data_IF_896724973647
#
_entry.id   IF_896724973647
#
_cell.length_a   1.000
_cell.length_b   1.000
_cell.length_c   1.000
_cell.angle_alpha   90.00
_cell.angle_beta   90.00
_cell.angle_gamma   90.00
#
_symmetry.space_group_name_H-M   'P 1'
#
loop_
_entity.id
_entity.type
_entity.pdbx_description
1 polymer ?
#
# COMPACT_ATOMS: atom_id res chain seq x y z
N UNK A 1 -44.03 -13.44 -39.01
CA UNK A 1 -43.30 -12.27 -39.31
C UNK A 1 -44.39 -10.90 -38.84
N UNK A 2 -43.97 -10.04 -38.76
CA UNK A 2 -42.84 -9.02 -39.34
C UNK A 2 -41.57 -9.41 -39.06
N UNK A 3 -40.60 -9.06 -40.10
CA UNK A 3 -39.33 -8.65 -39.17
C UNK A 3 -38.71 -7.11 -39.10
N UNK A 4 -38.07 -6.91 -37.72
CA UNK A 4 -37.42 -5.39 -37.82
C UNK A 4 -36.39 -5.43 -38.14
N UNK A 5 -35.74 -4.87 -39.21
CA UNK A 5 -34.46 -4.91 -39.74
C UNK A 5 -33.56 -4.25 -39.27
N UNK A 6 -32.51 -4.23 -38.85
CA UNK A 6 -31.09 -4.07 -38.47
C UNK A 6 -31.11 -2.41 -39.67
N UNK A 7 -30.24 -1.41 -38.93
CA UNK A 7 -29.61 -0.38 -39.60
C UNK A 7 -28.45 -0.59 -39.17
N UNK A 8 -27.39 0.04 -39.59
CA UNK A 8 -26.29 0.43 -38.91
C UNK A 8 -25.84 1.86 -39.36
N UNK A 9 -24.79 2.52 -38.58
CA UNK A 9 -23.62 3.90 -39.48
C UNK A 9 -24.48 4.93 -38.53
N UNK A 10 -23.96 5.55 -38.20
CA UNK A 10 -22.20 6.17 -38.59
C UNK A 10 -21.49 6.99 -37.41
N UNK A 11 -20.30 5.96 -37.79
CA UNK A 11 -19.21 6.91 -36.33
C UNK A 11 -18.68 8.15 -37.72
N UNK A 12 -18.84 9.12 -36.35
CA UNK A 12 -17.92 9.94 -37.02
C UNK A 12 -16.48 10.37 -36.88
N UNK A 13 -15.87 9.95 -38.53
CA UNK A 13 -14.85 10.06 -38.49
C UNK A 13 -13.86 11.54 -37.96
N UNK A 14 -12.91 11.27 -37.21
CA UNK A 14 -12.19 12.93 -37.25
C UNK A 14 -10.93 12.83 -38.43
N UNK A 15 -10.83 13.59 -38.88
CA UNK A 15 -9.87 13.83 -40.09
C UNK A 15 -8.57 14.13 -39.71
N UNK A 16 -7.72 12.93 -39.55
CA UNK A 16 -6.40 13.76 -39.36
C UNK A 16 -5.62 14.91 -40.76
N UNK A 17 -5.37 15.81 -40.06
CA UNK A 17 -4.40 16.75 -41.26
C UNK A 17 -3.37 16.48 -41.49
N UNK A 18 -2.97 16.29 -42.64
CA UNK A 18 -1.20 16.37 -43.09
C UNK A 18 -0.04 16.60 -41.92
N UNK A 19 0.96 15.64 -41.90
CA UNK A 19 2.34 16.23 -41.27
C UNK A 19 3.04 17.61 -41.95
N UNK A 20 3.54 18.12 -41.11
CA UNK A 20 4.33 19.10 -41.42
C UNK A 20 5.43 18.79 -41.89
N UNK A 21 6.69 19.36 -43.32
CA UNK A 21 7.91 18.75 -43.63
C UNK A 21 8.91 18.79 -43.26
N UNK A 22 9.58 18.41 -43.17
CA UNK A 22 11.31 18.23 -42.54
C UNK A 22 12.12 18.93 -43.15
N UNK A 23 13.13 20.30 -42.83
CA UNK A 23 14.18 20.86 -43.31
C UNK A 23 15.38 19.79 -42.61
N UNK A 24 16.03 18.84 -43.70
CA UNK A 24 17.18 18.32 -43.43
C UNK A 24 18.00 19.79 -43.93
N UNK A 25 19.51 20.00 -43.39
CA UNK A 25 20.52 20.45 -43.91
C UNK A 25 21.55 21.28 -43.01
N UNK A 26 22.87 20.31 -42.62
CA UNK A 26 24.26 20.49 -42.43
C UNK A 26 24.79 21.47 -41.41
N UNK A 27 25.34 20.49 -40.78
CA UNK A 27 27.04 21.10 -39.91
C UNK A 27 26.64 21.40 -38.71
N UNK A 28 27.58 21.68 -38.02
CA UNK A 28 29.17 21.35 -37.93
C UNK A 28 29.11 20.35 -35.93
N UNK A 29 30.07 19.99 -36.00
CA UNK A 29 31.13 19.35 -35.07
C UNK A 29 31.00 20.61 -33.64
N UNK A 30 30.93 19.81 -32.39
CA UNK A 30 31.49 20.07 -31.45
C UNK A 30 31.53 19.11 -30.47
N UNK A 31 32.22 18.51 -29.69
CA UNK A 31 32.13 17.78 -28.26
C UNK A 31 32.52 18.88 -27.21
N UNK A 32 31.38 19.00 -26.21
CA UNK A 32 31.82 19.41 -25.01
C UNK A 32 33.04 19.26 -24.17
N UNK A 33 34.20 19.76 -23.90
CA UNK A 33 34.96 19.63 -23.24
C UNK A 33 34.98 19.91 -21.68
N UNK A 34 35.21 19.23 -20.26
CA UNK A 34 35.05 19.91 -18.97
C UNK A 34 35.57 20.86 -18.41
N UNK A 35 34.67 21.93 -17.59
CA UNK A 35 35.38 22.99 -16.89
C UNK A 35 36.01 22.36 -15.72
N UNK A 36 37.46 23.74 -16.22
CA UNK A 36 38.37 23.58 -15.15
C UNK A 36 38.25 25.35 -14.87
N UNK A 37 38.07 25.35 -13.03
CA UNK A 37 37.90 26.38 -12.59
C UNK A 37 38.26 26.28 -11.27
N UNK A 38 39.69 26.74 -10.95
CA UNK A 38 40.34 27.00 -9.61
C UNK A 38 39.58 28.30 -8.45
N UNK A 39 39.39 27.37 -7.51
CA UNK A 39 38.96 28.72 -6.31
C UNK A 39 40.38 27.80 -5.23
N UNK A 40 40.91 28.92 -4.61
CA UNK A 40 42.00 28.51 -3.48
C UNK A 40 41.39 28.38 -2.21
N UNK A 41 41.66 27.86 -1.14
CA UNK A 41 41.59 28.23 0.43
C UNK A 41 42.43 27.11 1.19
N UNK A 42 43.00 27.07 1.98
CA UNK A 42 43.74 26.71 3.18
C UNK A 42 44.56 25.72 3.78
N UNK A 43 45.32 24.81 3.77
CA UNK A 43 45.60 23.53 4.56
C UNK A 43 44.80 23.42 5.75
N UNK A 44 44.33 22.13 5.48
CA UNK A 44 43.83 21.56 6.57
C UNK A 44 44.83 20.41 7.13
N UNK A 45 44.96 20.46 8.03
CA UNK A 45 46.03 19.43 8.93
C UNK A 45 45.39 18.25 8.72
N UNK A 46 45.93 17.44 8.54
CA UNK A 46 46.15 15.85 8.63
C UNK A 46 45.75 15.50 10.26
N UNK A 47 44.21 15.94 10.88
CA UNK A 47 44.46 15.17 11.49
C UNK A 47 44.01 13.67 11.39
N UNK A 48 44.93 12.92 11.50
CA UNK A 48 45.23 11.40 11.32
C UNK A 48 44.51 10.78 12.34
N UNK A 49 43.20 10.57 12.18
CA UNK A 49 42.34 9.35 12.37
C UNK A 49 42.66 8.43 13.39
N UNK A 50 43.81 8.59 14.44
CA UNK A 50 43.75 6.98 15.18
C UNK A 50 42.88 5.73 14.75
N UNK A 51 43.14 5.02 13.94
CA UNK A 51 42.27 3.93 13.83
C UNK A 51 42.05 3.33 15.28
N UNK A 52 41.74 3.20 16.32
CA UNK A 52 41.46 2.49 17.35
C UNK A 52 40.99 0.93 16.84
N UNK A 53 42.62 0.27 16.73
CA UNK A 53 42.34 -1.57 16.49
C UNK A 53 41.42 -1.74 17.82
N UNK A 54 40.06 -1.76 17.75
CA UNK A 54 39.36 -2.71 18.89
C UNK A 54 40.01 -3.82 19.02
N UNK A 55 40.65 -4.37 20.40
CA UNK A 55 41.75 -5.11 20.66
C UNK A 55 40.60 -5.98 21.25
N UNK A 56 39.47 -6.13 21.30
CA UNK A 56 38.74 -7.26 21.91
C UNK A 56 39.17 -8.39 21.13
N UNK A 57 38.77 -9.57 21.65
CA UNK A 57 38.44 -10.92 20.99
C UNK A 57 37.31 -10.77 19.77
N UNK A 58 37.62 -11.45 18.85
CA UNK A 58 36.60 -12.02 17.73
C UNK A 58 35.27 -12.33 18.38
N UNK A 59 35.96 -13.24 19.59
CA UNK A 59 34.33 -14.10 20.22
C UNK A 59 33.72 -12.71 21.36
N UNK A 60 34.38 -11.68 22.01
CA UNK A 60 33.93 -10.94 23.00
C UNK A 60 33.16 -9.58 22.14
N UNK A 61 33.38 -9.65 20.70
CA UNK A 61 32.78 -8.42 19.32
C UNK A 61 31.95 -9.38 19.40
N UNK A 62 31.88 -10.27 18.89
CA UNK A 62 30.37 -11.11 18.72
C UNK A 62 29.25 -11.53 20.16
N UNK A 63 29.96 -11.46 21.20
CA UNK A 63 29.12 -11.79 22.13
C UNK A 63 28.44 -9.99 22.54
N UNK A 64 29.10 -9.47 21.70
CA UNK A 64 28.43 -7.87 22.63
C UNK A 64 27.55 -7.02 21.76
N UNK A 65 26.70 -8.64 20.45
CA UNK A 65 25.90 -7.90 19.93
C UNK A 65 24.97 -8.92 20.16
N UNK A 66 23.92 -8.02 20.34
CA UNK A 66 22.43 -8.65 20.66
C UNK A 66 21.97 -9.04 20.00
N UNK A 67 21.25 -10.85 19.86
CA UNK A 67 20.87 -11.24 19.23
C UNK A 67 20.06 -10.63 18.31
N UNK A 68 19.83 -10.75 17.06
CA UNK A 68 18.34 -9.81 16.14
C UNK A 68 17.48 -10.20 16.81
N UNK A 69 16.17 -10.01 17.10
CA UNK A 69 14.68 -10.16 17.19
C UNK A 69 14.33 -11.13 16.70
N UNK A 70 13.75 -11.90 17.20
CA UNK A 70 12.20 -12.75 16.57
C UNK A 70 11.84 -11.88 15.95
N UNK A 71 11.99 -12.89 14.07
CA UNK A 71 11.07 -12.65 13.32
C UNK A 71 9.51 -12.45 13.89
N UNK A 72 8.80 -11.58 13.41
CA UNK A 72 7.72 -10.95 13.41
C UNK A 72 6.40 -12.20 13.21
N UNK A 73 6.60 -12.59 12.47
CA UNK A 73 6.00 -14.04 12.07
C UNK A 73 6.90 -15.41 11.81
N UNK A 74 6.89 -16.23 12.78
CA UNK A 74 7.27 -17.70 12.83
C UNK A 74 5.93 -18.83 12.18
N UNK A 75 6.14 -19.62 11.43
CA UNK A 75 5.56 -20.31 10.85
C UNK A 75 5.67 -21.65 11.97
N UNK A 76 5.83 -21.75 13.02
CA UNK A 76 6.23 -22.91 13.66
C UNK A 76 4.77 -23.18 13.91
N UNK A 77 5.00 -24.42 14.02
CA UNK A 77 3.47 -25.63 14.48
C UNK A 77 3.01 -25.47 15.49
N UNK A 78 2.53 -24.66 15.90
CA UNK A 78 1.67 -24.73 17.44
C UNK A 78 2.24 -23.42 18.12
N UNK A 79 2.52 -22.26 17.93
CA UNK A 79 2.82 -21.04 18.20
C UNK A 79 1.64 -20.68 17.84
N UNK A 80 1.29 -19.37 19.05
CA UNK A 80 0.29 -18.33 19.03
C UNK A 80 0.10 -17.75 17.91
N UNK A 81 -0.83 -17.12 17.01
CA UNK A 81 -0.40 -15.91 16.19
C UNK A 81 -2.13 -15.36 16.19
N UNK A 82 -1.86 -14.35 15.81
CA UNK A 82 -3.03 -13.31 15.51
C UNK A 82 -3.97 -13.43 14.52
N UNK A 83 -5.42 -13.24 14.55
CA UNK A 83 -5.88 -13.29 13.33
C UNK A 83 -7.71 -12.95 13.53
N UNK A 84 -7.91 -11.82 12.08
CA UNK A 84 -8.89 -10.95 12.24
C UNK A 84 -9.91 -12.21 12.55
N UNK A 85 -10.92 -11.66 12.99
CA UNK A 85 -12.20 -12.61 13.13
C UNK A 85 -13.40 -11.68 12.18
N UNK A 86 -13.28 -10.48 11.97
CA UNK A 86 -13.98 -9.57 11.71
C UNK A 86 -13.86 -8.07 11.53
N UNK A 87 -14.50 -7.27 11.00
CA UNK A 87 -14.46 -6.01 10.61
C UNK A 87 -15.56 -5.16 10.78
N UNK A 88 -15.85 -4.24 11.86
CA UNK A 88 -17.12 -3.24 11.92
C UNK A 88 -17.52 -2.19 11.34
N UNK A 89 -17.62 -1.92 9.78
CA UNK A 89 -17.75 -0.40 9.35
C UNK A 89 -19.33 -0.04 9.80
N UNK A 90 -19.07 1.45 10.36
CA UNK A 90 -19.80 2.46 10.57
C UNK A 90 -20.22 3.73 9.94
N UNK A 91 -20.88 3.71 9.07
CA UNK A 91 -21.01 4.86 8.08
C UNK A 91 -19.43 5.26 6.68
N UNK A 92 -18.81 3.93 6.82
CA UNK A 92 -17.43 3.98 6.02
C UNK A 92 -17.47 4.22 4.45
N UNK A 93 -17.31 5.19 3.84
CA UNK A 93 -17.38 5.46 2.07
C UNK A 93 -18.35 4.92 1.65
N UNK A 94 -18.29 3.47 1.13
CA UNK A 94 -20.02 2.87 0.26
C UNK A 94 -21.04 2.24 1.19
N UNK A 95 -20.25 1.74 2.92
CA UNK A 95 -20.91 1.58 3.73
C UNK A 95 -21.69 2.36 4.77
N UNK A 96 -23.09 1.98 4.21
CA UNK A 96 -24.11 3.38 5.14
C UNK A 96 -25.12 2.12 6.43
N UNK A 97 -24.42 3.09 7.47
CA UNK A 97 -24.72 2.55 8.73
C UNK A 97 -24.19 1.38 9.62
N UNK A 98 -23.85 0.57 10.05
CA UNK A 98 -23.31 -0.75 10.53
C UNK A 98 -23.40 -1.88 9.54
N UNK A 99 -21.87 -2.29 9.24
CA UNK A 99 -21.44 -3.25 7.99
C UNK A 99 -20.59 -3.90 8.94
N UNK A 100 -20.94 -5.81 9.39
CA UNK A 100 -19.82 -6.48 9.33
C UNK A 100 -19.38 -7.24 8.62
N UNK A 101 -18.29 -7.03 8.39
CA UNK A 101 -17.60 -7.91 6.92
C UNK A 101 -16.42 -9.22 7.87
N UNK A 102 -17.40 -10.14 7.16
CA UNK A 102 -16.55 -11.59 8.05
C UNK A 102 -18.19 -12.47 8.32
N UNK A 103 -17.75 -13.68 9.32
CA UNK A 103 -16.02 -13.96 9.86
C UNK A 103 -14.69 -14.31 8.59
N UNK A 104 -13.58 -14.07 9.18
CA UNK A 104 -12.87 -14.07 8.18
C UNK A 104 -11.94 -15.78 8.41
N UNK A 105 -11.94 -15.91 7.31
CA UNK A 105 -11.41 -17.63 7.81
C UNK A 105 -9.49 -17.48 8.72
N UNK A 106 -9.32 -18.36 9.14
CA UNK A 106 -7.95 -17.99 10.27
C UNK A 106 -7.02 -18.05 9.37
N UNK A 107 -6.98 -18.78 7.94
CA UNK A 107 -5.91 -18.94 7.26
C UNK A 107 -5.85 -17.69 5.59
N UNK A 108 -6.96 -17.85 4.94
CA UNK A 108 -7.68 -17.42 3.62
C UNK A 108 -8.37 -17.04 3.52
N UNK A 109 -8.73 -15.91 3.08
CA UNK A 109 -10.05 -15.40 2.82
C UNK A 109 -10.18 -14.43 1.46
N UNK A 110 -11.33 -14.99 0.95
CA UNK A 110 -11.17 -14.06 -0.50
C UNK A 110 -12.66 -12.79 -0.48
N UNK A 111 -12.14 -11.56 -1.39
CA UNK A 111 -12.92 -10.88 -1.36
C UNK A 111 -13.38 -10.55 -2.62
N UNK A 112 -14.66 -11.02 -3.00
CA UNK A 112 -15.30 -11.10 -4.47
C UNK A 112 -16.27 -10.67 -4.69
N UNK A 113 -17.26 -10.01 -5.97
CA UNK A 113 -18.35 -9.59 -5.43
C UNK A 113 -18.16 -8.68 -7.05
N UNK A 114 -19.32 -7.80 -7.44
CA UNK A 114 -19.68 -7.20 -9.04
C UNK A 114 -18.60 -5.69 -8.50
N UNK A 115 -18.58 -5.11 -10.03
CA UNK A 115 -17.82 -4.06 -9.75
C UNK A 115 -18.89 -2.99 -9.30
N UNK A 116 -18.30 -2.32 -8.81
CA UNK A 116 -18.98 -0.64 -7.89
C UNK A 116 -19.31 -1.08 -6.18
N UNK A 117 -19.03 -2.64 -5.56
CA UNK A 117 -19.66 -3.21 -4.72
C UNK A 117 -18.83 -2.52 -3.65
N UNK A 118 -18.24 -2.27 -3.31
CA UNK A 118 -17.34 -1.85 -2.36
C UNK A 118 -16.70 -2.56 -1.98
N UNK A 119 -15.47 -3.55 -2.92
CA UNK A 119 -14.70 -4.59 -2.40
C UNK A 119 -13.16 -4.03 -2.01
N UNK A 120 -13.12 -2.98 -2.53
CA UNK A 120 -11.96 -2.37 -2.42
C UNK A 120 -12.02 -1.31 -1.32
N UNK A 121 -13.09 -1.35 -0.90
CA UNK A 121 -12.91 -0.17 0.27
C UNK A 121 -12.68 -0.93 1.60
N UNK A 122 -13.14 -2.32 1.36
CA UNK A 122 -12.79 -3.52 2.58
C UNK A 122 -10.81 -3.18 3.03
N UNK A 123 -10.33 -2.74 2.14
CA UNK A 123 -9.22 -2.84 1.91
C UNK A 123 -8.79 -1.59 2.71
N UNK A 124 -9.19 -0.63 2.22
CA UNK A 124 -9.27 1.27 3.08
C UNK A 124 -9.49 1.29 4.30
N UNK A 125 -10.71 0.40 4.80
CA UNK A 125 -10.60 0.10 5.94
C UNK A 125 -9.90 -0.38 7.04
N UNK A 126 -9.26 -1.72 6.44
CA UNK A 126 -7.76 -1.52 7.28
C UNK A 126 -6.68 -0.48 7.40
N UNK A 127 -6.82 -0.26 6.07
CA UNK A 127 -5.84 0.97 5.90
C UNK A 127 -5.78 2.37 6.90
N UNK A 128 -7.08 2.79 6.86
CA UNK A 128 -7.84 3.49 8.03
C UNK A 128 -7.45 3.27 9.50
N UNK A 129 -7.60 2.40 9.42
CA UNK A 129 -7.66 1.67 11.17
C UNK A 129 -5.84 1.41 11.45
N UNK A 130 -4.86 1.17 10.49
CA UNK A 130 -3.82 1.20 10.66
C UNK A 130 -3.32 2.48 10.43
N UNK A 131 -3.88 3.54 10.24
CA UNK A 131 -3.02 4.70 10.40
C UNK A 131 -2.11 5.18 9.05
N UNK A 132 -2.53 4.33 8.18
CA UNK A 132 -2.33 4.77 6.73
C UNK A 132 -2.44 6.29 6.30
N UNK A 133 -1.23 6.82 5.96
CA UNK A 133 -1.83 8.14 4.99
C UNK A 133 -2.97 8.43 3.63
N UNK A 134 -3.65 9.06 4.36
CA UNK A 134 -4.99 9.13 3.03
C UNK A 134 -5.12 8.70 1.85
N UNK A 135 -3.55 9.37 1.00
CA UNK A 135 -3.25 9.04 0.02
C UNK A 135 -3.14 7.52 -0.47
N UNK A 136 -2.84 6.85 0.64
CA UNK A 136 -2.92 5.36 0.33
C UNK A 136 -3.93 4.65 0.89
N UNK A 137 -5.02 4.96 1.22
CA UNK A 137 -6.55 5.07 1.50
C UNK A 137 -7.60 5.66 0.31
N UNK A 138 -6.55 5.79 -0.66
CA UNK A 138 -7.37 6.16 -1.89
C UNK A 138 -8.19 7.60 -1.87
N UNK A 139 -8.10 8.12 -0.98
CA UNK A 139 -8.56 9.44 -0.53
C UNK A 139 -7.71 10.81 -0.19
N UNK A 140 -8.70 12.23 -0.92
CA UNK A 140 -7.65 13.40 -0.96
C UNK A 140 -7.46 13.59 0.41
N UNK A 141 -8.94 13.68 1.35
CA UNK A 141 -9.44 14.16 2.23
C UNK A 141 -9.95 13.16 3.39
N UNK A 142 -9.79 13.64 4.53
CA UNK A 142 -10.71 12.25 5.50
C UNK A 142 -12.16 12.43 5.20
N UNK A 143 -12.69 13.56 5.19
CA UNK A 143 -14.01 13.85 5.18
C UNK A 143 -14.93 13.05 4.18
N UNK A 144 -14.09 12.30 2.62
CA UNK A 144 -14.23 11.59 1.95
C UNK A 144 -14.55 10.30 2.35
N UNK A 145 -14.21 10.19 3.76
CA UNK A 145 -14.04 8.46 4.04
C UNK A 145 -15.78 8.49 4.59
N UNK A 146 -16.48 9.64 5.07
CA UNK A 146 -17.68 9.36 5.71
C UNK A 146 -18.80 9.51 4.53
N UNK A 147 -19.42 8.24 4.87
CA UNK A 147 -20.49 8.00 4.04
C UNK A 147 -21.33 9.03 3.93
N UNK A 148 -21.57 9.22 2.17
CA UNK A 148 -22.69 10.15 1.61
C UNK A 148 -23.29 9.84 0.37
N UNK A 149 -24.63 9.86 0.61
CA UNK A 149 -25.55 9.24 -0.12
C UNK A 149 -27.05 10.10 -0.47
N UNK A 150 -27.94 10.19 -1.52
CA UNK A 150 -28.72 10.49 -1.39
C UNK A 150 -29.76 10.11 -0.40
N UNK A 151 -29.97 8.41 0.05
CA UNK A 151 -30.91 8.43 1.24
C UNK A 151 -30.30 8.62 2.97
N UNK A 152 -28.52 8.99 2.80
CA UNK A 152 -27.77 9.45 4.19
C UNK A 152 -26.93 10.90 3.88
N UNK A 153 -27.98 12.04 3.94
CA UNK A 153 -27.53 13.36 3.76
C UNK A 153 -26.63 13.62 4.99
N UNK A 154 -26.56 13.55 6.62
CA UNK A 154 -26.73 14.04 7.83
C UNK A 154 -25.55 13.50 8.11
N UNK A 155 -25.00 12.38 7.85
CA UNK A 155 -23.86 11.61 8.37
C UNK A 155 -22.73 12.71 8.89
N UNK A 156 -22.16 12.56 10.18
CA UNK A 156 -21.14 13.71 10.25
C UNK A 156 -19.72 12.92 10.77
N UNK A 157 -20.17 11.85 10.88
CA UNK A 157 -18.99 10.84 11.44
C UNK A 157 -18.93 9.25 10.65
N UNK A 158 -17.93 8.92 10.86
CA UNK A 158 -17.48 7.32 10.54
C UNK A 158 -16.30 6.30 11.63
N UNK A 159 -16.50 5.15 11.41
CA UNK A 159 -15.90 4.48 13.00
C UNK A 159 -15.57 3.07 11.66
N UNK A 160 -14.29 2.73 11.99
CA UNK A 160 -14.15 1.17 11.60
C UNK A 160 -12.93 0.70 12.94
N UNK A 161 -13.56 -0.69 13.08
CA UNK A 161 -13.19 -2.01 13.86
C UNK A 161 -12.58 -2.62 13.16
N UNK A 162 -11.59 -3.17 13.89
CA UNK A 162 -10.51 -4.75 13.28
C UNK A 162 -10.77 -5.04 14.77
N UNK A 163 -11.35 -6.39 14.76
CA UNK A 163 -11.36 -7.40 15.55
C UNK A 163 -10.21 -8.40 15.79
N UNK A 164 -9.60 -8.53 16.44
CA UNK A 164 -8.42 -9.79 16.27
C UNK A 164 -8.94 -10.88 17.69
N UNK A 165 -8.06 -12.24 17.42
CA UNK A 165 -8.07 -12.84 18.02
C UNK A 165 -6.68 -14.24 18.14
N UNK A 166 -6.13 -14.20 19.56
CA UNK A 166 -5.26 -14.90 19.37
C UNK A 166 -5.45 -16.44 19.42
N UNK A 167 -5.05 -17.27 18.56
CA UNK A 167 -4.85 -18.63 18.37
C UNK A 167 -3.87 -19.55 17.88
N UNK A 168 -4.08 -21.01 18.41
CA UNK A 168 -2.80 -21.76 18.30
C UNK A 168 -3.99 -22.62 17.15
N UNK A 169 -3.06 -22.76 15.82
CA UNK A 169 -3.54 -23.80 14.63
C UNK A 169 -3.26 -25.12 15.58
N UNK A 170 -4.28 -26.22 15.13
CA UNK A 170 -4.28 -27.57 15.44
C UNK A 170 -3.93 -28.30 14.08
N UNK A 171 -3.65 -29.46 14.47
CA UNK A 171 -3.75 -30.36 12.94
C UNK A 171 -5.12 -30.13 11.96
N UNK A 172 -4.76 -30.08 10.65
CA UNK A 172 -5.73 -30.02 9.96
C UNK A 172 -6.36 -28.79 9.69
N UNK A 173 -7.75 -28.61 10.10
CA UNK A 173 -7.97 -26.99 9.95
C UNK A 173 -9.11 -26.23 11.18
N UNK A 174 -8.71 -26.83 12.57
CA UNK A 174 -9.38 -26.86 13.66
C UNK A 174 -7.84 -25.41 14.62
N UNK A 175 -8.44 -24.84 15.21
CA UNK A 175 -7.43 -24.09 16.04
C UNK A 175 -8.11 -23.77 17.36
N UNK A 176 -7.69 -23.69 18.57
CA UNK A 176 -7.74 -23.06 19.21
C UNK A 176 -7.67 -21.65 20.02
N UNK A 177 -8.55 -20.76 20.47
CA UNK A 177 -8.69 -19.49 20.87
C UNK A 177 -7.57 -19.39 22.00
N UNK A 178 -6.82 -18.25 22.40
CA UNK A 178 -5.87 -18.04 23.42
C UNK A 178 -7.22 -17.27 24.00
N UNK A 179 -7.72 -17.11 25.24
CA UNK A 179 -8.20 -16.48 25.95
C UNK A 179 -7.68 -15.13 26.92
N UNK A 180 -8.17 -14.03 26.95
CA UNK A 180 -7.45 -12.32 26.64
C UNK A 180 -6.61 -12.41 27.80
#
# INVERSE_FOLDING_TARGET
MPRKGTQPSTARRREEGPPPPSPDGASSDAEPEPPSGRTESPATAAETASEELDNRSLEEILNSIPPPPPPAMTNEAGAPRLMITHIVNQNFKSYAGEKILGPFHKRFSCIIGPNGSGKSNVIDSMLFVFGYRAQKIRSKKLSVLIHNSDEHKDIQSCTVEVHFQKIIDKEGDDYEVIPN
#
